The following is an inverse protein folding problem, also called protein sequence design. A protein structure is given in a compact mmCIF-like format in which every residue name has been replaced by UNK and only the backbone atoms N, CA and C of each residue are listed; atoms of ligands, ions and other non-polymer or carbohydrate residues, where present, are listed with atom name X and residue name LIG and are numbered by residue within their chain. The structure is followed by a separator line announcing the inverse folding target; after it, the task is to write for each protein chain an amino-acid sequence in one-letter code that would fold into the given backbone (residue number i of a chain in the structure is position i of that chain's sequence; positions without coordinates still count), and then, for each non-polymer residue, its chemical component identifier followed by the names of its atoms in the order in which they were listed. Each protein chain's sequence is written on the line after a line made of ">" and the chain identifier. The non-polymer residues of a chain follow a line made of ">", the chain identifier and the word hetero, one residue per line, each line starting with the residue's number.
data_IF_745512991667
#
_entry.id   IF_745512991667
#
_cell.length_a   1.000
_cell.length_b   1.000
_cell.length_c   1.000
_cell.angle_alpha   90.00
_cell.angle_beta   90.00
_cell.angle_gamma   90.00
#
_symmetry.space_group_name_H-M   'P 1'
#
loop_
_entity.id
_entity.type
_entity.pdbx_description
1 polymer ?
#
# COMPACT_ATOMS: atom_id res chain seq x y z
N UNK A 1 13.66 -4.16 7.29
CA UNK A 1 12.34 -4.04 6.89
C UNK A 1 11.93 -2.73 6.38
N UNK A 2 11.48 -2.23 5.43
CA UNK A 2 10.68 -0.78 4.85
C UNK A 2 9.81 -0.69 5.07
N UNK A 3 10.11 0.90 5.83
CA UNK A 3 8.94 1.33 6.82
C UNK A 3 8.30 2.17 5.80
N UNK A 4 7.08 2.05 5.65
CA UNK A 4 6.47 3.11 5.48
C UNK A 4 6.60 4.88 5.88
N UNK A 5 6.88 5.94 5.21
CA UNK A 5 6.74 6.78 5.45
C UNK A 5 5.63 7.86 5.28
N UNK A 6 5.18 8.54 6.11
CA UNK A 6 4.17 9.69 6.20
C UNK A 6 4.87 11.14 5.83
N UNK A 7 4.12 11.46 5.67
CA UNK A 7 4.41 13.92 5.70
C UNK A 7 3.15 13.77 5.93
N UNK A 8 3.61 15.70 7.13
CA UNK A 8 2.31 16.05 8.14
C UNK A 8 1.18 16.48 6.70
N UNK A 9 0.00 16.72 6.86
CA UNK A 9 -0.87 17.50 5.81
C UNK A 9 -0.82 18.51 6.45
N UNK A 10 -0.15 19.80 5.60
CA UNK A 10 -0.04 20.84 6.13
C UNK A 10 -1.76 21.78 6.01
N UNK A 11 -2.69 20.89 5.05
CA UNK A 11 -4.04 21.47 5.74
C UNK A 11 -5.20 20.36 6.02
N UNK A 12 -4.93 20.10 7.14
CA UNK A 12 -6.04 19.06 8.09
C UNK A 12 -7.37 19.65 7.91
N UNK A 13 -7.77 20.93 8.03
CA UNK A 13 -9.08 21.38 7.81
C UNK A 13 -9.58 20.98 6.97
N UNK A 14 -8.89 21.13 6.04
CA UNK A 14 -9.75 20.33 4.36
C UNK A 14 -10.21 19.06 4.75
N UNK A 15 -11.24 19.31 3.63
CA UNK A 15 -11.38 17.27 2.94
C UNK A 15 -10.74 17.06 2.15
N UNK A 16 -9.70 16.29 2.37
CA UNK A 16 -9.18 16.05 1.56
C UNK A 16 -9.32 14.30 1.28
N UNK A 17 -9.62 13.62 0.18
CA UNK A 17 -9.33 12.10 -0.33
C UNK A 17 -7.76 11.63 -0.82
N UNK A 18 -7.17 11.12 -0.88
CA UNK A 18 -5.88 10.80 -1.12
C UNK A 18 -6.05 9.28 -1.97
N UNK A 19 -6.06 9.15 -2.99
CA UNK A 19 -5.45 7.69 -3.67
C UNK A 19 -4.48 8.15 -4.23
N UNK A 20 -3.10 6.78 -3.87
CA UNK A 20 -2.24 6.52 -4.33
C UNK A 20 -2.36 5.08 -5.37
N UNK A 21 -2.44 5.01 -6.73
CA UNK A 21 -2.56 3.92 -7.48
C UNK A 21 -1.23 3.91 -8.13
N UNK A 22 -0.76 2.40 -7.97
CA UNK A 22 0.67 1.75 -8.28
C UNK A 22 0.41 0.56 -8.98
N UNK A 23 1.65 0.14 -9.52
CA UNK A 23 1.61 -0.93 -10.08
C UNK A 23 1.97 -2.06 -9.10
N UNK A 24 1.08 -3.26 -9.04
CA UNK A 24 1.31 -4.64 -8.25
C UNK A 24 2.99 -5.37 -8.92
N UNK A 25 3.82 -5.41 -8.26
CA UNK A 25 5.07 -6.58 -8.46
C UNK A 25 4.65 -7.76 -8.71
N UNK A 26 5.09 -8.39 -9.71
CA UNK A 26 4.94 -9.69 -9.42
C UNK A 26 5.70 -10.60 -8.20
N UNK A 27 5.07 -11.05 -7.53
CA UNK A 27 5.39 -11.61 -5.81
C UNK A 27 5.97 -12.60 -6.00
N UNK A 28 5.04 -13.55 -6.24
CA UNK A 28 5.58 -14.87 -6.38
C UNK A 28 6.53 -15.20 -6.85
N UNK A 29 7.29 -15.90 -6.63
CA UNK A 29 8.46 -16.24 -7.59
C UNK A 29 8.07 -17.24 -8.42
N UNK A 30 7.21 -18.36 -8.12
CA UNK A 30 6.96 -19.48 -8.51
C UNK A 30 5.91 -19.20 -10.12
N UNK A 31 4.82 -18.25 -9.86
CA UNK A 31 3.70 -18.38 -10.40
C UNK A 31 3.81 -17.11 -11.01
N UNK A 32 4.68 -16.18 -11.10
CA UNK A 32 4.79 -14.57 -11.52
C UNK A 32 3.78 -13.90 -11.07
N UNK A 33 2.83 -14.00 -10.20
CA UNK A 33 1.94 -13.46 -10.06
C UNK A 33 1.84 -12.17 -8.91
N UNK A 34 1.43 -11.07 -9.05
CA UNK A 34 -0.05 -10.92 -10.08
C UNK A 34 1.00 -10.78 -11.36
N UNK A 35 0.46 -10.39 -12.46
CA UNK A 35 1.19 -10.45 -14.01
C UNK A 35 0.99 -9.15 -14.65
N UNK A 36 1.71 -8.80 -15.35
CA UNK A 36 1.91 -7.51 -16.01
C UNK A 36 0.79 -6.65 -15.78
N UNK A 37 0.58 -5.26 -15.32
CA UNK A 37 -0.84 -4.67 -15.91
C UNK A 37 -1.68 -4.47 -14.64
N UNK A 38 -1.37 -5.36 -13.49
CA UNK A 38 -2.59 -5.68 -12.16
C UNK A 38 -1.82 -4.04 -11.23
N UNK A 39 -2.49 -3.74 -10.61
CA UNK A 39 -2.63 -2.22 -9.78
C UNK A 39 -2.92 -2.74 -8.53
N UNK A 40 -3.11 -1.72 -7.59
CA UNK A 40 -3.37 -1.56 -6.49
C UNK A 40 -3.47 0.48 -5.82
N UNK A 41 -4.69 0.58 -5.20
CA UNK A 41 -5.22 1.57 -4.77
C UNK A 41 -5.19 1.57 -3.55
N UNK A 42 -4.51 2.64 -2.64
CA UNK A 42 -4.82 3.00 -1.73
C UNK A 42 -5.33 4.41 -1.21
N UNK A 43 -6.64 4.39 -0.55
CA UNK A 43 -7.40 5.42 -0.62
C UNK A 43 -7.28 5.89 0.88
N UNK A 44 -7.55 7.28 1.39
CA UNK A 44 -8.02 7.66 2.47
C UNK A 44 -8.77 8.82 2.58
N UNK A 45 -8.91 9.16 3.50
CA UNK A 45 -9.36 10.54 4.01
C UNK A 45 -8.34 11.39 4.49
N UNK A 46 -7.58 12.06 4.05
CA UNK A 46 -6.63 12.69 4.57
C UNK A 46 -6.71 12.79 6.13
N UNK A 47 -6.26 12.52 7.20
CA UNK A 47 -6.05 12.93 8.76
C UNK A 47 -4.76 14.09 8.57
N UNK A 48 -4.34 14.08 9.79
CA UNK A 48 -3.16 14.67 10.41
C UNK A 48 -1.54 14.68 9.45
N UNK A 49 -1.92 13.06 8.67
CA UNK A 49 -0.60 12.54 8.24
C UNK A 49 -1.35 11.98 6.67
N UNK A 50 -0.01 12.06 5.71
CA UNK A 50 -0.76 11.47 4.48
C UNK A 50 0.72 10.59 3.97
N UNK A 51 0.59 9.63 3.33
CA UNK A 51 1.61 8.48 2.59
C UNK A 51 2.62 9.24 2.10
N UNK A 52 4.08 9.24 2.15
CA UNK A 52 4.86 9.33 0.82
C UNK A 52 4.80 8.14 -0.09
N UNK A 53 4.67 8.84 -1.61
CA UNK A 53 4.50 7.46 -2.40
C UNK A 53 5.79 7.28 -2.89
N UNK A 54 7.33 7.56 -3.09
CA UNK A 54 8.05 6.55 -2.84
C UNK A 54 8.25 5.46 -2.05
N UNK A 55 7.89 6.22 -0.42
CA UNK A 55 7.92 4.77 0.37
C UNK A 55 6.81 3.83 0.01
N UNK A 56 5.89 4.25 -0.33
CA UNK A 56 5.06 3.44 -0.79
C UNK A 56 5.03 2.16 -1.99
N UNK A 57 5.97 3.44 -2.77
CA UNK A 57 6.09 2.44 -3.80
C UNK A 57 7.54 0.97 -3.54
N UNK A 58 8.55 1.51 -2.98
CA UNK A 58 9.55 0.66 -2.03
C UNK A 58 8.77 -0.51 -1.12
N UNK A 59 7.62 0.03 -0.52
CA UNK A 59 6.79 -0.98 0.49
C UNK A 59 6.36 -2.11 -0.16
N UNK A 60 5.87 -1.91 -1.66
CA UNK A 60 5.27 -2.84 -2.35
C UNK A 60 6.05 -4.05 -3.10
N UNK A 61 7.70 -3.54 -3.39
CA UNK A 61 8.10 -3.55 -3.83
C UNK A 61 8.71 -5.22 -2.56
N UNK A 62 8.60 -4.48 -1.49
CA UNK A 62 9.21 -5.64 -0.29
C UNK A 62 8.52 -7.21 -0.20
N UNK A 63 7.09 -7.25 -1.52
CA UNK A 63 6.23 -8.38 -0.87
C UNK A 63 7.12 -9.42 -2.19
N UNK A 64 7.99 -8.69 -2.78
CA UNK A 64 8.49 -9.89 -4.46
C UNK A 64 9.72 -10.99 -3.75
N UNK A 65 9.38 -12.21 -4.07
CA UNK A 65 10.37 -12.84 -3.00
C UNK A 65 9.72 -14.04 -2.12
N UNK A 66 8.40 -12.67 -1.41
CA UNK A 66 8.00 -13.32 -0.11
C UNK A 66 8.10 -12.23 1.18
N UNK A 67 7.42 -11.99 1.61
CA UNK A 67 6.91 -10.76 2.85
C UNK A 67 7.35 -11.40 3.97
N UNK A 68 8.14 -11.08 4.63
CA UNK A 68 8.00 -11.15 6.29
C UNK A 68 7.01 -11.45 6.79
N UNK A 69 6.12 -11.15 6.94
CA UNK A 69 4.68 -11.80 6.95
C UNK A 69 4.36 -13.17 7.19
N UNK A 70 4.72 -13.79 6.15
CA UNK A 70 4.12 -14.90 5.11
C UNK A 70 3.39 -14.85 4.17
N UNK A 71 2.78 -13.75 4.45
CA UNK A 71 1.76 -14.23 3.27
C UNK A 71 1.93 -14.33 2.01
N UNK A 72 0.98 -15.26 1.41
CA UNK A 72 1.17 -15.87 0.37
C UNK A 72 0.28 -15.63 -0.92
N UNK A 73 -1.03 -14.98 -0.43
CA UNK A 73 -2.13 -14.83 -1.23
C UNK A 73 -2.45 -13.40 -1.42
N UNK A 74 -3.09 -13.09 -2.69
CA UNK A 74 -3.38 -11.71 -2.86
C UNK A 74 -4.03 -10.96 -2.18
N UNK A 75 -4.86 -11.86 -1.81
CA UNK A 75 -6.06 -11.64 -0.69
C UNK A 75 -5.44 -11.72 0.80
N UNK A 76 -4.73 -11.78 1.15
CA UNK A 76 -3.47 -11.74 2.32
C UNK A 76 -2.50 -10.63 1.97
N UNK A 77 -2.32 -10.15 0.79
CA UNK A 77 -1.25 -9.31 0.33
C UNK A 77 -2.05 -7.78 0.99
N UNK A 78 -2.89 -7.66 0.01
CA UNK A 78 -4.38 -6.72 0.32
C UNK A 78 -4.19 -6.30 1.59
N UNK A 79 -4.45 -7.37 2.57
CA UNK A 79 -4.76 -7.29 3.85
C UNK A 79 -3.56 -6.77 4.63
N UNK A 80 -2.37 -7.09 4.24
CA UNK A 80 -1.03 -6.98 4.92
C UNK A 80 -0.89 -5.71 4.75
N UNK A 81 -1.18 -4.82 3.51
CA UNK A 81 -0.93 -3.88 2.75
C UNK A 81 -1.94 -2.71 3.62
N UNK A 82 -3.36 -3.11 3.67
CA UNK A 82 -4.69 -1.51 4.47
C UNK A 82 -3.84 -1.77 6.01
N UNK A 83 -3.51 -2.96 6.48
CA UNK A 83 -2.96 -3.05 8.15
C UNK A 83 -2.14 -1.98 8.25
N UNK A 84 -0.97 -2.06 7.31
CA UNK A 84 -0.02 -1.38 7.51
C UNK A 84 -0.02 -0.10 7.28
N UNK A 85 -0.49 0.53 6.30
CA UNK A 85 -0.94 1.92 5.96
C UNK A 85 -1.77 2.53 6.60
N UNK A 86 -2.74 1.90 7.19
CA UNK A 86 -4.07 2.42 8.22
C UNK A 86 -3.10 2.67 9.26
N UNK A 87 -1.79 2.21 9.84
CA UNK A 87 -1.31 1.88 10.88
C UNK A 87 -0.22 3.25 11.00
N UNK A 88 0.23 3.41 9.70
CA UNK A 88 1.36 4.54 9.11
C UNK A 88 0.48 5.66 9.66
N UNK A 89 -0.36 5.77 8.65
CA UNK A 89 -0.91 7.35 8.37
C UNK A 89 -2.48 7.09 9.96
N UNK A 90 -2.57 6.21 10.16
CA UNK A 90 -3.50 6.64 11.93
C UNK A 90 -4.47 6.46 12.04
N UNK A 91 -5.34 6.29 10.32
CA UNK A 91 -6.86 6.33 10.19
C UNK A 91 -6.92 5.28 9.27
N UNK A 92 -8.40 4.73 9.10
CA UNK A 92 -8.80 3.76 8.37
C UNK A 92 -8.68 3.77 6.84
N UNK A 93 -7.67 2.86 5.93
CA UNK A 93 -7.60 2.88 4.57
C UNK A 93 -8.37 2.07 4.01
N UNK A 94 -8.64 2.61 1.94
CA UNK A 94 -9.61 1.56 1.68
C UNK A 94 -8.30 1.00 0.26
N UNK A 95 -8.01 -0.49 0.88
CA UNK A 95 -6.96 -1.41 -0.94
C UNK A 95 -7.96 -1.76 -1.71
N UNK A 96 -7.81 -1.21 -2.53
CA UNK A 96 -8.22 -2.26 -3.87
C UNK A 96 -7.20 -2.56 -4.87
N UNK A 97 -7.06 -3.70 -5.28
CA UNK A 97 -6.16 -4.41 -6.31
C UNK A 97 -6.81 -4.49 -7.31
N UNK A 98 -7.17 -4.68 -9.16
CA UNK A 98 -7.37 -5.18 -9.99
C UNK A 98 -5.68 -6.00 -10.58
N UNK A 99 -6.65 -6.91 -10.53
CA UNK A 99 -5.73 -7.97 -11.35
C UNK A 99 -6.34 -8.72 -12.77
#
# INVERSE_FOLDING_TARGET
>A
MLELVTMPNERPELRLYARHTLPLPSCCPVSGNPQGGSSVSVSDRAGLRVLEVYSLTAYLQSFVGGHPSGVRTMEGMIQQIATDCAAAVGIRVRVRAQV
#
